data_IF_930779775375
#
_entry.id   IF_930779775375
#
_cell.length_a   1.000
_cell.length_b   1.000
_cell.length_c   1.000
_cell.angle_alpha   90.00
_cell.angle_beta   90.00
_cell.angle_gamma   90.00
#
_symmetry.space_group_name_H-M   'P 1'
#
loop_
_entity.id
_entity.type
_entity.pdbx_description
1 polymer ?
#
# COMPACT_ATOMS: atom_id res chain seq x y z
N UNK A 1 38.56 -49.02 -8.27
CA UNK A 1 38.19 -47.46 -7.93
C UNK A 1 36.84 -47.44 -7.98
N UNK A 2 35.84 -47.55 -7.27
CA UNK A 2 34.68 -47.02 -7.29
C UNK A 2 34.20 -45.64 -7.04
N UNK A 3 33.77 -45.44 -8.16
CA UNK A 3 33.33 -43.58 -7.69
C UNK A 3 31.53 -43.39 -7.47
N UNK A 4 31.40 -42.90 -6.31
CA UNK A 4 30.01 -42.37 -5.93
C UNK A 4 29.44 -41.54 -6.82
N UNK A 5 27.94 -42.18 -7.04
CA UNK A 5 27.24 -40.93 -7.77
C UNK A 5 25.95 -40.92 -6.26
N UNK A 6 25.95 -40.23 -5.74
CA UNK A 6 24.58 -39.81 -4.91
C UNK A 6 24.56 -38.18 -5.10
N UNK A 7 23.83 -37.94 -6.68
CA UNK A 7 22.74 -36.79 -7.00
C UNK A 7 21.86 -36.91 -7.19
N UNK A 8 20.68 -36.55 -6.24
CA UNK A 8 19.38 -36.96 -6.40
C UNK A 8 18.71 -36.45 -5.15
N UNK A 9 19.24 -35.05 -4.17
CA UNK A 9 18.68 -34.44 -3.18
C UNK A 9 18.48 -32.97 -2.84
N UNK A 10 18.90 -32.70 -3.87
CA UNK A 10 19.03 -30.82 -3.78
C UNK A 10 18.33 -30.23 -5.26
N UNK A 11 17.29 -30.73 -5.48
CA UNK A 11 16.36 -29.79 -6.54
C UNK A 11 14.70 -29.80 -5.62
N UNK A 12 14.82 -30.67 -4.61
CA UNK A 12 13.16 -30.35 -3.78
C UNK A 12 13.22 -29.61 -3.16
N UNK A 13 14.48 -28.28 -2.26
CA UNK A 13 14.30 -27.20 -1.47
C UNK A 13 14.71 -25.97 -1.86
N UNK A 14 14.36 -25.65 -3.62
CA UNK A 14 14.66 -24.72 -4.17
C UNK A 14 12.92 -24.06 -4.33
N UNK A 15 12.21 -24.94 -4.74
CA UNK A 15 10.84 -24.67 -5.20
C UNK A 15 9.95 -24.45 -3.77
N UNK A 16 10.16 -24.35 -2.59
CA UNK A 16 9.40 -24.68 -1.75
C UNK A 16 9.54 -22.73 -0.48
N UNK A 17 10.54 -22.11 -1.31
CA UNK A 17 11.02 -20.81 -1.12
C UNK A 17 9.93 -20.09 -1.73
N UNK A 18 9.53 -20.28 -3.07
CA UNK A 18 8.72 -19.06 -4.05
C UNK A 18 7.19 -19.11 -3.43
N UNK A 19 6.67 -20.25 -2.78
CA UNK A 19 5.64 -20.71 -2.69
C UNK A 19 4.75 -19.80 -1.32
N UNK A 20 5.66 -18.96 -0.66
CA UNK A 20 5.43 -18.76 0.93
C UNK A 20 5.10 -17.54 0.79
N UNK A 21 5.46 -16.57 -0.22
CA UNK A 21 4.71 -15.05 -0.08
C UNK A 21 3.48 -14.63 -0.48
N UNK A 22 2.91 -15.67 -1.49
CA UNK A 22 1.52 -15.62 -1.16
C UNK A 22 0.79 -15.93 -0.23
N UNK A 23 0.97 -17.02 0.81
CA UNK A 23 -0.33 -17.71 1.74
C UNK A 23 -0.08 -15.77 2.72
N UNK A 24 1.08 -15.47 3.13
CA UNK A 24 0.95 -14.58 4.17
C UNK A 24 0.18 -13.09 3.27
N UNK A 25 0.69 -12.89 1.80
CA UNK A 25 -0.61 -11.82 1.54
C UNK A 25 -1.76 -11.76 1.78
N UNK A 26 -2.30 -12.70 1.77
CA UNK A 26 -3.60 -13.85 1.84
C UNK A 26 -3.99 -13.43 2.99
N UNK A 27 -3.14 -13.91 4.17
CA UNK A 27 -3.93 -13.73 5.50
C UNK A 27 -3.63 -11.80 5.85
N UNK A 28 -2.78 -11.08 5.30
CA UNK A 28 -2.58 -9.28 5.81
C UNK A 28 -3.77 -8.83 4.94
N UNK A 29 -4.58 -9.37 3.83
CA UNK A 29 -5.65 -9.07 3.21
C UNK A 29 -7.04 -9.10 3.70
N UNK A 30 -7.02 -10.36 4.87
CA UNK A 30 -8.60 -10.59 6.03
C UNK A 30 -8.37 -9.44 6.29
N UNK A 31 -7.41 -8.78 6.84
CA UNK A 31 -7.66 -7.38 7.84
C UNK A 31 -7.23 -6.19 7.18
N UNK A 32 -8.29 -5.78 7.00
CA UNK A 32 -8.75 -4.74 6.68
C UNK A 32 -8.31 -3.37 7.73
N UNK A 33 -7.07 -3.01 7.47
CA UNK A 33 -6.50 -2.07 9.17
C UNK A 33 -7.63 -0.64 8.50
N UNK A 34 -7.98 -0.09 9.65
CA UNK A 34 -8.18 1.33 9.81
C UNK A 34 -6.88 2.14 10.17
N UNK A 35 -7.80 3.28 10.17
CA UNK A 35 -6.85 4.70 10.17
C UNK A 35 -6.53 4.84 11.78
N UNK A 36 -7.14 4.11 12.57
CA UNK A 36 -7.17 3.97 13.94
C UNK A 36 -6.56 3.00 14.58
N UNK A 37 -6.34 1.67 13.55
CA UNK A 37 -5.32 0.58 13.75
C UNK A 37 -3.97 0.98 13.21
N UNK A 38 -4.00 1.80 12.25
CA UNK A 38 -2.93 2.35 11.93
C UNK A 38 -2.04 3.10 12.58
N UNK A 39 -2.26 3.99 13.74
CA UNK A 39 -2.48 4.94 14.59
C UNK A 39 -1.92 4.62 15.68
N UNK A 40 -2.61 3.50 16.89
CA UNK A 40 -2.41 3.42 17.60
C UNK A 40 -1.85 1.42 18.27
N UNK A 41 -2.18 0.86 17.15
CA UNK A 41 -1.97 -0.52 17.27
C UNK A 41 -1.02 -1.34 16.04
N UNK A 42 -0.53 -0.72 14.86
CA UNK A 42 0.50 -1.34 13.88
C UNK A 42 1.73 -0.99 14.48
N UNK A 43 2.42 -1.66 14.14
CA UNK A 43 4.26 -1.68 14.57
C UNK A 43 4.73 -0.95 13.03
N UNK A 44 5.89 -0.50 12.74
CA UNK A 44 6.14 0.20 11.51
C UNK A 44 5.98 -1.10 10.66
N UNK A 45 6.49 -2.54 10.44
CA UNK A 45 6.63 -3.30 9.70
C UNK A 45 5.03 -3.76 9.30
N UNK A 46 4.06 -3.65 10.09
CA UNK A 46 2.75 -3.93 9.72
C UNK A 46 1.99 -3.00 9.22
N UNK A 47 2.48 -1.57 9.71
CA UNK A 47 2.75 -0.66 8.36
C UNK A 47 2.72 -0.57 6.92
N UNK A 48 4.42 -0.78 6.95
CA UNK A 48 5.23 -1.24 5.73
C UNK A 48 3.91 -2.30 4.83
N UNK A 49 4.02 -3.26 5.28
CA UNK A 49 2.99 -4.57 4.85
C UNK A 49 2.00 -3.64 4.07
N UNK A 50 1.23 -3.64 4.85
CA UNK A 50 -0.46 -3.05 4.83
C UNK A 50 0.00 -1.56 3.48
N UNK A 51 1.15 -1.03 2.88
CA UNK A 51 1.60 0.10 2.32
C UNK A 51 1.61 -1.11 0.79
N UNK A 52 2.89 -2.07 1.41
CA UNK A 52 2.96 -2.86 -0.02
C UNK A 52 2.15 -3.58 -0.98
N UNK A 53 1.37 -4.11 -0.13
CA UNK A 53 0.32 -5.02 -0.66
C UNK A 53 -0.76 -3.60 -1.51
N UNK A 54 -1.43 -2.90 -1.45
CA UNK A 54 -2.25 -1.77 -1.75
C UNK A 54 -0.84 -1.46 -3.28
N UNK A 55 0.14 -1.07 -2.98
CA UNK A 55 1.41 -0.40 -3.86
C UNK A 55 1.58 -1.62 -5.31
N UNK A 56 1.23 -2.77 -4.83
CA UNK A 56 1.61 -3.78 -5.90
C UNK A 56 0.66 -3.71 -6.69
N UNK A 57 -1.09 -3.57 -5.80
CA UNK A 57 -2.33 -3.44 -6.86
C UNK A 57 -2.02 -2.37 -7.51
N UNK A 58 -1.38 -1.09 -7.04
CA UNK A 58 -1.70 0.26 -7.94
C UNK A 58 -1.03 -0.05 -9.29
N UNK A 59 0.57 -0.39 -8.81
CA UNK A 59 1.32 -0.43 -9.93
C UNK A 59 1.08 -1.03 -11.29
N UNK A 60 -0.09 -2.44 -11.45
CA UNK A 60 -0.90 -3.22 -12.36
C UNK A 60 -1.58 -2.03 -13.16
N UNK A 61 -1.96 -1.18 -12.32
CA UNK A 61 -3.05 -0.32 -13.03
C UNK A 61 -2.06 0.76 -13.75
N UNK A 62 -0.72 0.93 -13.53
CA UNK A 62 0.42 1.91 -14.08
C UNK A 62 0.46 3.46 -13.13
N UNK A 63 0.00 3.62 -11.83
CA UNK A 63 0.34 4.11 -10.91
C UNK A 63 1.69 4.33 -10.27
N UNK A 64 2.07 5.66 -11.03
CA UNK A 64 3.46 5.72 -10.49
C UNK A 64 3.76 6.06 -9.14
N UNK A 65 4.85 5.87 -8.12
CA UNK A 65 5.02 6.22 -6.73
C UNK A 65 6.24 6.88 -6.92
N UNK A 66 6.03 8.26 -6.37
CA UNK A 66 7.54 9.32 -6.16
C UNK A 66 8.16 8.67 -4.93
N UNK A 67 7.71 7.94 -4.11
CA UNK A 67 8.44 7.44 -2.58
C UNK A 67 7.97 5.82 -2.88
N UNK A 68 9.31 5.67 -1.60
CA UNK A 68 9.15 4.47 -1.27
C UNK A 68 8.43 4.09 0.23
N UNK A 69 7.80 2.77 -0.17
CA UNK A 69 6.84 2.33 1.47
C UNK A 69 7.29 2.98 2.71
N UNK A 70 8.52 2.55 2.93
CA UNK A 70 8.56 3.48 4.21
C UNK A 70 8.67 4.98 4.35
N UNK A 71 8.81 5.88 3.16
CA UNK A 71 8.38 7.36 3.39
C UNK A 71 6.78 7.22 3.74
N UNK A 72 6.26 6.56 2.71
CA UNK A 72 4.65 6.64 2.63
C UNK A 72 4.20 6.37 3.80
N UNK A 73 4.80 5.91 5.00
CA UNK A 73 4.56 5.23 6.27
C UNK A 73 4.58 6.63 7.09
N UNK A 74 5.63 7.38 6.83
CA UNK A 74 6.00 8.52 7.44
C UNK A 74 4.58 9.56 7.16
N UNK A 75 4.15 9.79 5.62
CA UNK A 75 3.53 10.53 5.19
C UNK A 75 1.91 10.20 5.49
N UNK A 76 1.52 8.76 6.00
CA UNK A 76 0.47 8.42 6.08
C UNK A 76 0.02 9.00 8.08
N UNK A 77 1.08 8.54 8.68
CA UNK A 77 1.25 9.46 10.14
C UNK A 77 0.73 10.50 10.01
N UNK A 78 1.49 11.30 9.39
CA UNK A 78 1.03 12.97 9.46
C UNK A 78 -0.59 13.10 8.57
N UNK A 79 -0.80 12.39 7.50
CA UNK A 79 -2.23 12.57 6.93
C UNK A 79 -3.12 12.02 7.99
N UNK A 80 -2.89 11.05 8.86
CA UNK A 80 -3.97 10.51 10.42
C UNK A 80 -4.27 11.72 10.96
N UNK A 81 -2.86 11.86 11.68
CA UNK A 81 -2.87 13.12 12.45
C UNK A 81 -3.85 14.58 11.83
N UNK A 82 -3.54 14.79 10.74
CA UNK A 82 -4.23 15.98 10.37
C UNK A 82 -5.60 15.80 9.85
N UNK A 83 -6.10 14.49 9.99
CA UNK A 83 -7.41 13.97 9.27
C UNK A 83 -7.61 13.41 10.03
N UNK A 84 -8.14 13.12 11.62
CA UNK A 84 -8.65 12.46 12.33
C UNK A 84 -10.12 11.68 12.37
N UNK A 85 -10.80 12.40 11.63
CA UNK A 85 -12.44 11.77 10.69
C UNK A 85 -11.88 10.41 10.30
N UNK A 86 -10.65 10.32 9.23
CA UNK A 86 -10.31 9.20 8.81
C UNK A 86 -10.03 7.51 9.70
N UNK A 87 -10.20 7.82 11.04
CA UNK A 87 -10.06 7.04 11.80
C UNK A 87 -10.51 5.83 11.55
N UNK A 88 -11.65 5.55 11.18
CA UNK A 88 -12.72 4.35 10.61
C UNK A 88 -12.48 3.91 9.22
N UNK A 89 -11.98 4.81 8.44
CA UNK A 89 -11.46 4.49 7.01
C UNK A 89 -10.48 3.40 7.18
N UNK A 90 -10.26 2.80 5.97
CA UNK A 90 -9.56 1.26 5.66
C UNK A 90 -8.05 2.39 4.96
N UNK A 91 -7.08 1.40 5.72
CA UNK A 91 -5.31 2.39 5.24
C UNK A 91 -5.20 2.15 3.77
N UNK A 92 -5.32 1.04 2.76
CA UNK A 92 -5.26 0.88 1.68
C UNK A 92 -5.77 2.55 0.83
N UNK A 93 -6.93 2.26 1.56
CA UNK A 93 -7.93 3.25 1.32
C UNK A 93 -7.67 4.67 1.16
N UNK A 94 -7.01 4.90 2.82
CA UNK A 94 -6.09 6.45 2.95
C UNK A 94 -5.08 6.91 1.98
N UNK A 95 -4.06 5.57 1.58
CA UNK A 95 -3.19 5.46 1.21
C UNK A 95 -3.52 6.04 -0.35
N UNK A 96 -4.47 5.65 -1.14
CA UNK A 96 -4.47 5.87 -2.36
C UNK A 96 -5.29 7.22 -2.58
N UNK A 97 -5.94 7.65 -1.76
CA UNK A 97 -6.44 9.32 -1.80
C UNK A 97 -5.08 9.74 -0.90
N UNK A 98 -4.07 9.67 -0.79
CA UNK A 98 -2.91 10.47 -0.24
C UNK A 98 -2.11 10.67 -1.32
N UNK A 99 -1.98 9.08 -2.04
CA UNK A 99 -1.21 9.46 -3.44
C UNK A 99 -1.71 10.16 -4.21
N UNK A 100 -3.07 9.90 -4.40
CA UNK A 100 -4.02 10.74 -5.82
C UNK A 100 -3.64 12.12 -5.63
N UNK A 101 -4.00 12.46 -4.49
CA UNK A 101 -4.13 14.22 -3.71
C UNK A 101 -2.28 14.66 -4.02
N UNK A 102 -1.61 13.85 -3.92
CA UNK A 102 -0.39 14.40 -3.96
C UNK A 102 0.71 14.34 -4.88
N UNK A 103 0.48 13.13 -5.35
CA UNK A 103 1.01 13.23 -6.79
C UNK A 103 0.58 12.80 -8.15
N UNK A 104 0.01 13.95 -8.81
CA UNK A 104 -1.17 14.27 -9.78
C UNK A 104 -0.93 13.31 -11.25
N UNK A 105 0.75 12.64 -11.28
CA UNK A 105 0.84 11.51 -12.56
C UNK A 105 0.07 10.20 -11.97
N UNK A 106 -0.19 10.28 -10.79
CA UNK A 106 -0.90 9.00 -10.56
C UNK A 106 -1.99 8.90 -10.68
N UNK A 107 -2.68 10.10 -10.63
CA UNK A 107 -4.33 9.95 -10.90
C UNK A 107 -4.56 9.61 -12.39
N UNK A 108 -4.01 9.33 -13.63
CA UNK A 108 -4.60 8.61 -14.80
C UNK A 108 -4.59 6.99 -14.40
N UNK A 109 -3.64 6.35 -14.02
CA UNK A 109 -3.64 5.22 -13.19
C UNK A 109 -4.69 4.87 -12.68
N UNK A 110 -5.02 5.53 -11.26
CA UNK A 110 -6.34 5.45 -10.23
C UNK A 110 -7.72 5.45 -10.87
N UNK A 111 -7.75 6.04 -12.21
CA UNK A 111 -9.00 6.62 -13.07
C UNK A 111 -9.06 5.81 -14.03
N UNK A 112 -7.93 4.84 -14.24
CA UNK A 112 -7.93 3.87 -15.34
C UNK A 112 -8.97 2.60 -14.20
N UNK A 113 -7.86 2.51 -13.00
CA UNK A 113 -8.57 1.34 -12.07
C UNK A 113 -9.99 1.63 -11.77
N UNK A 114 -10.15 2.60 -11.00
CA UNK A 114 -11.67 2.78 -10.39
C UNK A 114 -12.85 2.73 -12.00
N UNK A 115 -12.89 2.86 -13.34
CA UNK A 115 -13.57 2.48 -14.41
C UNK A 115 -13.31 0.82 -14.33
N UNK A 116 -12.55 0.36 -14.22
CA UNK A 116 -12.00 -1.61 -14.64
C UNK A 116 -13.33 -2.16 -13.76
N UNK A 117 -13.10 -1.17 -11.97
CA UNK A 117 -13.42 -1.83 -11.01
C UNK A 117 -15.08 -1.56 -10.97
N UNK A 118 -15.64 -0.33 -11.99
CA UNK A 118 -17.05 0.06 -11.64
C UNK A 118 -17.47 -0.91 -12.91
N UNK A 119 -16.85 -1.04 -13.78
CA UNK A 119 -17.50 -2.14 -14.70
C UNK A 119 -17.12 -3.33 -14.60
N UNK A 120 -16.94 -3.64 -13.76
CA UNK A 120 -16.54 -5.18 -12.91
C UNK A 120 -17.66 -5.58 -12.06
N UNK A 121 -17.49 -4.24 -11.12
CA UNK A 121 -19.25 -4.17 -10.08
C UNK A 121 -20.08 -3.38 -9.86
N UNK A 122 -20.88 -3.39 -11.42
CA UNK A 122 -22.32 -2.18 -10.81
C UNK A 122 -22.84 -2.47 -10.16
N UNK A 123 -23.22 -0.98 -9.61
CA UNK A 123 -23.67 -0.71 -8.44
C UNK A 123 -23.17 -0.64 -7.03
N UNK A 124 -21.87 -1.12 -7.43
CA UNK A 124 -21.11 -1.40 -5.60
C UNK A 124 -20.38 0.07 -5.77
N UNK A 125 -20.41 0.91 -4.19
CA UNK A 125 -19.40 1.63 -3.63
C UNK A 125 -18.26 1.48 -3.77
N UNK A 126 -17.46 1.91 -4.93
CA UNK A 126 -15.90 1.95 -4.51
C UNK A 126 -15.59 2.90 -3.70
N UNK A 127 -14.49 2.67 -2.49
CA UNK A 127 -13.79 3.61 -1.81
C UNK A 127 -12.97 4.46 -2.19
N UNK A 128 -12.74 4.57 -3.09
CA UNK A 128 -11.28 5.55 -3.66
C UNK A 128 -11.71 6.20 -5.40
N UNK A 129 -11.23 7.34 -4.74
CA UNK A 129 -10.37 8.84 -4.42
C UNK A 129 -12.16 9.38 -3.91
N UNK A 130 -12.50 9.68 -2.82
CA UNK A 130 -13.88 10.16 -2.41
C UNK A 130 -13.02 11.46 -1.69
N UNK A 131 -12.67 10.98 -0.80
CA UNK A 131 -12.09 11.95 0.25
C UNK A 131 -11.52 13.18 0.02
N UNK A 132 -12.01 14.44 0.59
CA UNK A 132 -11.21 15.62 0.87
C UNK A 132 -10.43 15.52 1.72
N UNK A 133 -8.97 15.32 1.90
CA UNK A 133 -7.94 15.48 2.33
C UNK A 133 -7.69 16.71 3.04
N UNK A 134 -7.62 17.23 4.29
CA UNK A 134 -6.99 18.87 5.04
C UNK A 134 -5.52 18.59 4.26
N UNK A 135 -5.32 19.41 3.55
CA UNK A 135 -3.96 19.38 3.40
C UNK A 135 -2.95 19.94 4.54
N UNK A 136 -1.97 19.26 4.50
CA UNK A 136 -1.19 19.48 5.76
C UNK A 136 -0.66 20.67 5.82
N UNK A 137 -0.87 21.81 6.90
CA UNK A 137 -0.85 23.01 6.97
C UNK A 137 1.02 23.89 6.04
N UNK A 138 0.73 24.70 5.66
CA UNK A 138 2.18 25.11 4.58
C UNK A 138 3.14 25.85 5.46
N UNK A 139 2.84 26.32 6.94
CA UNK A 139 3.96 26.31 7.62
C UNK A 139 4.59 25.25 8.31
N UNK A 140 3.96 24.02 8.25
CA UNK A 140 4.86 23.27 8.38
C UNK A 140 5.51 22.24 6.99
N UNK A 141 4.86 22.59 5.79
CA UNK A 141 5.83 22.64 4.50
C UNK A 141 7.02 22.93 4.22
N UNK A 142 7.07 24.28 5.06
CA UNK A 142 8.60 25.28 4.73
C UNK A 142 9.46 24.02 5.25
N UNK A 143 9.25 23.19 6.11
CA UNK A 143 10.04 21.79 6.68
C UNK A 143 9.97 20.71 6.12
N UNK A 144 8.69 20.58 5.15
CA UNK A 144 7.87 19.73 4.22
C UNK A 144 8.22 19.64 2.81
N UNK A 145 8.52 20.56 2.08
CA UNK A 145 9.42 20.66 1.22
C UNK A 145 10.92 20.38 1.35
N UNK A 146 11.50 20.36 2.67
CA UNK A 146 12.90 19.68 3.29
C UNK A 146 11.73 17.96 3.70
N UNK A 147 11.11 17.66 3.67
CA UNK A 147 10.39 16.46 3.95
C UNK A 147 10.17 15.76 2.50
N UNK A 148 9.69 16.38 1.71
CA UNK A 148 9.21 15.95 0.36
C UNK A 148 10.23 16.25 -0.88
N UNK A 149 11.24 16.62 -0.55
CA UNK A 149 13.01 16.85 -1.07
C UNK A 149 13.66 15.57 -0.09
#
# INVERSE_FOLDING_TARGET
MKKRLIFSLTVGLVAAGFLAPRAQAASYADQFTTGEEWAEKMSEREKFMSLLVPMSLFNQYGVPFRRTPPEYVKAMDKVLLYNPYLEKEDVANIFASTVYAYEPESRPGFEWMLREFQYRNPGKEIPWPHFTLRRVPRREEASAEALWE
#
